data_IF_474820857580
#
_entry.id   IF_474820857580
#
_cell.length_a   1.000
_cell.length_b   1.000
_cell.length_c   1.000
_cell.angle_alpha   90.00
_cell.angle_beta   90.00
_cell.angle_gamma   90.00
#
_symmetry.space_group_name_H-M   'P 1'
#
loop_
_entity.id
_entity.type
_entity.pdbx_description
1 polymer ?
#
# COMPACT_ATOMS: atom_id res chain seq x y z
N UNK A 1 5.70 16.96 9.42
CA UNK A 1 5.51 15.67 9.33
C UNK A 1 4.18 15.69 10.64
N UNK A 2 4.49 15.88 11.89
CA UNK A 2 3.65 15.78 13.20
C UNK A 2 2.66 16.94 13.05
N UNK A 3 2.49 17.96 12.79
CA UNK A 3 1.44 19.01 12.22
C UNK A 3 0.52 18.44 11.05
N UNK A 4 0.82 17.87 10.29
CA UNK A 4 0.01 16.64 8.89
C UNK A 4 -0.55 15.67 9.48
N UNK A 5 -0.33 14.97 10.65
CA UNK A 5 -0.53 13.90 10.85
C UNK A 5 -1.80 14.40 12.08
N UNK A 6 -1.85 15.75 12.61
CA UNK A 6 -2.48 15.85 13.97
C UNK A 6 -4.14 15.58 13.75
N UNK A 7 -4.64 15.23 12.68
CA UNK A 7 -6.04 14.95 12.31
C UNK A 7 -6.40 13.47 11.90
N UNK A 8 -5.10 12.58 12.09
CA UNK A 8 -4.86 11.53 11.67
C UNK A 8 -4.87 10.62 12.73
N UNK A 9 -5.33 9.33 13.27
CA UNK A 9 -4.93 8.36 14.10
C UNK A 9 -2.95 7.51 13.32
N UNK A 10 -3.59 6.52 12.25
CA UNK A 10 -2.47 6.31 11.57
C UNK A 10 -1.86 7.08 9.68
N UNK A 11 -1.18 6.33 9.61
CA UNK A 11 -0.38 6.92 8.11
C UNK A 11 0.15 5.63 7.59
N UNK A 12 -0.21 6.02 5.88
CA UNK A 12 0.24 4.70 5.61
C UNK A 12 2.14 5.25 4.98
N UNK A 13 3.05 3.94 4.75
CA UNK A 13 4.18 3.88 4.90
C UNK A 13 4.93 2.79 4.32
N UNK A 14 5.95 2.80 3.44
CA UNK A 14 6.33 1.89 2.79
C UNK A 14 8.08 2.04 2.80
N UNK A 15 8.65 0.85 2.70
CA UNK A 15 10.23 0.71 2.80
C UNK A 15 10.75 1.05 1.37
N UNK A 16 11.78 2.58 1.48
CA UNK A 16 12.19 2.96 0.28
C UNK A 16 13.22 1.64 -0.52
N UNK A 17 13.49 0.70 0.02
CA UNK A 17 14.07 -0.18 -0.85
C UNK A 17 13.64 -1.59 -0.48
N UNK A 18 12.96 -2.52 -1.15
CA UNK A 18 12.50 -3.90 -0.54
C UNK A 18 12.57 -4.80 -2.16
N UNK A 19 12.56 -5.95 -2.41
CA UNK A 19 11.63 -7.20 -3.00
C UNK A 19 10.62 -7.25 -3.59
N UNK A 20 9.46 -7.01 -2.60
CA UNK A 20 8.18 -6.59 -2.88
C UNK A 20 7.87 -5.22 -2.22
N UNK A 21 6.73 -5.05 -3.13
CA UNK A 21 6.42 -3.03 -3.04
C UNK A 21 4.64 -3.59 -1.94
N UNK A 22 5.19 -3.37 -0.88
CA UNK A 22 4.21 -3.27 0.36
C UNK A 22 3.92 -2.78 1.00
N UNK A 23 2.48 -2.03 1.23
CA UNK A 23 2.25 -0.95 2.19
C UNK A 23 1.68 -1.02 3.28
N UNK A 24 1.91 -0.69 4.40
CA UNK A 24 1.36 -0.45 5.51
C UNK A 24 1.15 0.28 6.39
N UNK A 25 0.18 0.34 7.32
CA UNK A 25 -0.52 1.37 8.45
C UNK A 25 0.47 1.80 9.63
N UNK A 26 0.94 2.63 9.69
CA UNK A 26 1.51 2.94 11.19
C UNK A 26 0.93 4.25 11.67
N UNK A 27 0.85 3.32 13.20
CA UNK A 27 0.44 4.40 14.27
C UNK A 27 1.08 6.11 14.48
N UNK A 28 0.46 7.17 14.22
CA UNK A 28 0.64 8.43 14.70
C UNK A 28 2.17 8.55 15.61
N UNK A 29 2.15 8.20 16.19
CA UNK A 29 3.09 8.19 17.41
C UNK A 29 4.50 7.34 16.92
N UNK A 30 4.40 6.58 16.13
CA UNK A 30 5.58 6.04 15.38
C UNK A 30 6.61 6.71 14.45
N UNK A 31 7.29 7.15 14.67
CA UNK A 31 7.93 8.12 13.70
C UNK A 31 9.21 7.17 12.87
N UNK A 32 8.80 7.55 11.39
CA UNK A 32 9.90 6.63 10.34
C UNK A 32 10.86 7.24 10.39
N UNK A 33 12.05 6.24 9.83
CA UNK A 33 13.30 6.87 9.59
C UNK A 33 13.24 6.86 8.61
N UNK A 34 14.69 7.77 7.76
CA UNK A 34 15.22 8.19 6.48
C UNK A 34 14.74 7.05 5.57
N UNK A 35 14.66 5.36 5.59
CA UNK A 35 14.48 4.56 4.52
C UNK A 35 12.88 4.15 4.52
N UNK A 36 12.22 5.17 5.14
CA UNK A 36 10.67 5.05 4.87
C UNK A 36 9.78 5.88 4.27
N UNK A 37 9.25 6.03 3.06
CA UNK A 37 8.69 6.91 2.11
C UNK A 37 6.80 7.12 2.67
N UNK A 38 6.44 7.75 3.32
CA UNK A 38 5.08 8.59 3.84
C UNK A 38 4.27 9.04 3.04
N UNK A 39 2.95 8.31 3.42
CA UNK A 39 1.91 9.05 2.71
C UNK A 39 1.07 9.52 3.88
N UNK A 40 0.75 11.09 4.05
CA UNK A 40 -0.42 11.34 5.25
C UNK A 40 -1.82 11.29 4.95
N UNK A 41 -1.97 9.56 4.83
CA UNK A 41 -3.34 9.37 4.66
C UNK A 41 -4.10 8.28 5.29
N UNK A 42 -4.69 8.06 5.50
CA UNK A 42 -5.49 7.08 6.20
C UNK A 42 -6.49 6.15 5.56
N UNK A 43 -7.15 6.30 4.53
CA UNK A 43 -7.83 5.74 3.89
C UNK A 43 -7.44 4.05 3.05
N UNK A 44 -8.36 3.45 3.09
CA UNK A 44 -8.23 2.35 2.37
C UNK A 44 -8.51 2.48 0.63
N UNK A 45 -8.89 3.78 0.14
CA UNK A 45 -9.10 3.38 -1.14
C UNK A 45 -7.54 4.12 -1.86
N UNK A 46 -7.15 5.05 -1.03
CA UNK A 46 -5.79 5.59 -1.51
C UNK A 46 -5.07 4.05 -1.35
N UNK A 47 -4.67 3.34 -0.23
CA UNK A 47 -3.82 2.71 0.03
C UNK A 47 -3.87 1.44 -0.99
N UNK A 48 -5.37 1.09 -1.46
CA UNK A 48 -5.41 -0.11 -2.15
C UNK A 48 -5.13 0.16 -3.68
N UNK A 49 -5.20 1.00 -3.95
CA UNK A 49 -4.86 1.84 -5.40
C UNK A 49 -2.98 1.35 -4.99
N UNK A 50 -2.18 2.14 -3.99
CA UNK A 50 -0.90 2.05 -4.06
C UNK A 50 -0.34 0.38 -3.87
N UNK A 51 -1.41 -0.31 -3.62
CA UNK A 51 -0.75 -1.80 -3.05
C UNK A 51 -1.22 -2.85 -4.44
N UNK A 52 -1.72 -1.98 -5.53
CA UNK A 52 -2.36 -2.98 -6.91
C UNK A 52 -1.23 -3.27 -7.69
N UNK A 53 -1.65 -4.46 -8.29
CA UNK A 53 -0.52 -4.57 -9.78
C UNK A 53 -0.74 -3.46 -10.32
N UNK A 54 -1.08 -2.45 -10.89
CA UNK A 54 -0.57 -1.18 -11.38
C UNK A 54 -0.17 0.19 -10.82
N UNK A 55 0.21 0.24 -9.62
CA UNK A 55 1.19 0.31 -8.96
C UNK A 55 2.08 0.09 -8.93
N UNK A 56 2.01 -1.53 -9.06
CA UNK A 56 3.16 -2.45 -8.89
C UNK A 56 4.51 -2.29 -10.79
N UNK A 57 3.29 -2.40 -11.35
CA UNK A 57 3.87 -2.44 -12.45
C UNK A 57 4.68 -1.19 -13.20
N UNK A 58 3.82 -0.20 -12.52
CA UNK A 58 4.24 1.50 -12.79
C UNK A 58 5.77 1.81 -11.95
N UNK A 59 5.64 1.36 -10.93
CA UNK A 59 7.08 0.59 -10.19
C UNK A 59 8.55 0.53 -10.67
N UNK A 60 8.00 -0.52 -11.19
CA UNK A 60 8.98 -1.88 -11.55
C UNK A 60 9.82 -0.57 -12.91
N UNK A 61 8.74 -0.32 -13.78
CA UNK A 61 9.15 0.56 -14.64
C UNK A 61 9.76 1.80 -14.91
N UNK A 62 9.46 2.54 -13.94
CA UNK A 62 9.96 4.09 -13.52
C UNK A 62 10.85 4.10 -12.36
N UNK A 63 11.68 3.37 -11.60
CA UNK A 63 12.10 2.95 -10.26
C UNK A 63 13.77 3.06 -10.47
N UNK A 64 14.59 3.06 -9.69
CA UNK A 64 15.66 2.46 -9.44
C UNK A 64 16.17 1.27 -9.00
N UNK A 65 16.98 0.58 -9.44
CA UNK A 65 17.35 -0.95 -9.07
C UNK A 65 18.92 -0.58 -7.96
N UNK A 66 18.99 -1.60 -7.07
CA UNK A 66 19.92 -1.92 -6.15
C UNK A 66 20.74 -3.31 -5.94
N UNK A 67 21.84 -3.10 -6.13
CA UNK A 67 22.36 -4.38 -5.78
C UNK A 67 22.29 -5.26 -7.14
N UNK A 68 22.10 -6.99 -7.01
CA UNK A 68 21.83 -7.46 -8.64
C UNK A 68 20.77 -7.52 -9.13
N UNK A 69 20.20 -6.46 -9.04
CA UNK A 69 18.52 -6.18 -10.14
C UNK A 69 17.43 -7.07 -8.95
N UNK A 70 17.71 -6.69 -7.54
CA UNK A 70 16.75 -7.52 -7.30
C UNK A 70 15.54 -6.65 -6.39
N UNK A 71 16.40 -5.70 -5.89
CA UNK A 71 15.47 -4.82 -4.89
C UNK A 71 15.36 -3.42 -5.60
N UNK A 72 14.03 -3.03 -5.67
CA UNK A 72 13.22 -2.11 -6.36
C UNK A 72 13.68 -0.35 -5.42
N UNK A 73 14.24 0.52 -5.93
CA UNK A 73 14.09 1.92 -4.76
C UNK A 73 12.77 2.46 -5.06
N UNK A 74 11.81 3.07 -4.12
CA UNK A 74 10.71 4.19 -4.14
C UNK A 74 11.44 4.94 -4.19
N UNK A 75 10.56 6.07 -5.35
CA UNK A 75 11.25 7.69 -5.10
C UNK A 75 9.58 8.05 -5.03
N UNK A 76 9.31 9.52 -4.53
CA UNK A 76 8.23 10.51 -4.87
C UNK A 76 8.54 10.85 -6.12
N UNK A 77 9.61 11.34 -6.72
CA UNK A 77 9.67 11.97 -8.00
C UNK A 77 9.63 11.07 -9.63
N UNK A 78 10.16 9.84 -9.43
CA UNK A 78 9.95 9.13 -10.36
C UNK A 78 9.05 8.29 -10.58
N UNK A 79 8.45 7.69 -9.52
CA UNK A 79 7.15 6.64 -9.08
C UNK A 79 5.85 7.72 -8.63
N UNK A 80 5.70 8.15 -7.85
CA UNK A 80 4.57 8.39 -7.06
C UNK A 80 4.19 9.45 -7.80
N UNK A 81 4.55 10.91 -7.99
CA UNK A 81 4.32 12.13 -8.89
C UNK A 81 4.01 11.73 -10.19
N UNK A 82 4.87 10.54 -10.92
CA UNK A 82 4.63 10.57 -12.49
C UNK A 82 3.52 9.42 -12.50
N UNK A 83 3.07 8.55 -11.33
CA UNK A 83 2.23 7.97 -11.18
C UNK A 83 0.52 7.91 -11.92
N UNK A 84 -0.34 7.71 -13.23
CA UNK A 84 -1.18 8.61 -13.79
C UNK A 84 -2.62 7.87 -12.31
N UNK A 85 -2.69 8.31 -11.79
CA UNK A 85 -3.71 7.90 -10.63
C UNK A 85 -5.17 7.45 -11.46
N UNK A 86 -6.41 6.80 -10.79
CA UNK A 86 -7.58 6.99 -11.58
C UNK A 86 -8.14 8.41 -11.60
N UNK A 87 -8.79 8.40 -12.62
CA UNK A 87 -9.59 10.38 -12.42
C UNK A 87 -10.45 10.32 -11.60
N UNK A 88 -10.47 11.12 -10.53
CA UNK A 88 -11.63 11.32 -9.62
C UNK A 88 -10.89 10.40 -8.05
N UNK A 89 -9.33 10.09 -8.19
CA UNK A 89 -8.68 9.32 -7.23
C UNK A 89 -7.55 9.61 -6.68
N UNK A 90 -7.17 10.99 -7.81
CA UNK A 90 -5.65 11.51 -7.38
C UNK A 90 -5.50 11.94 -6.20
N UNK A 91 -4.14 11.85 -5.73
CA UNK A 91 -4.05 11.93 -4.60
C UNK A 91 -4.05 13.40 -3.78
N UNK A 92 -4.36 14.49 -4.42
CA UNK A 92 -4.94 16.09 -4.51
C UNK A 92 -6.12 15.96 -3.96
N UNK A 93 -7.40 14.87 -4.17
CA UNK A 93 -8.42 14.97 -3.63
C UNK A 93 -8.48 14.21 -2.16
N UNK A 94 -9.34 15.12 -1.30
CA UNK A 94 -9.69 14.04 0.02
C UNK A 94 -10.35 13.23 0.16
N UNK A 95 -10.24 12.11 0.88
CA UNK A 95 -10.77 11.18 0.61
C UNK A 95 -12.11 11.47 0.82
N UNK A 96 -12.79 12.31 2.05
CA UNK A 96 -14.03 12.58 2.31
C UNK A 96 -15.03 13.24 0.69
N UNK A 97 -13.99 13.78 -0.59
CA UNK A 97 -14.61 14.06 -1.66
C UNK A 97 -14.86 12.97 -2.50
N UNK A 98 -14.10 11.87 -2.28
CA UNK A 98 -15.00 10.64 -3.40
C UNK A 98 -15.29 9.22 -2.04
N UNK A 99 -15.85 9.41 -1.35
CA UNK A 99 -16.61 8.67 -0.17
C UNK A 99 -17.41 8.22 -0.66
N UNK A 100 -18.48 8.38 -1.51
CA UNK A 100 -19.29 8.01 -2.09
C UNK A 100 -19.31 7.64 -3.54
N UNK A 101 -17.83 7.32 -4.13
CA UNK A 101 -17.18 7.41 -5.37
C UNK A 101 -17.61 5.43 -5.29
N UNK A 102 -18.31 5.07 -6.23
CA UNK A 102 -18.40 3.77 -6.21
C UNK A 102 -17.52 2.72 -6.41
N UNK A 103 -16.17 3.64 -7.03
CA UNK A 103 -14.91 2.83 -7.42
C UNK A 103 -13.92 2.63 -6.15
N UNK A 104 -13.70 4.09 -5.55
CA UNK A 104 -13.15 4.12 -4.41
C UNK A 104 -13.90 3.37 -3.20
N UNK A 105 -15.30 2.93 -2.93
CA UNK A 105 -15.73 2.33 -1.85
C UNK A 105 -15.34 0.74 -2.38
N UNK A 106 -15.07 0.69 -3.61
CA UNK A 106 -14.75 -1.03 -4.16
C UNK A 106 -13.42 -1.45 -3.46
N UNK A 107 -12.75 -0.03 -3.78
CA UNK A 107 -11.20 -0.51 -3.43
C UNK A 107 -10.89 -0.33 -2.36
N UNK A 108 -11.30 0.35 -1.71
CA UNK A 108 -11.59 0.62 -0.07
C UNK A 108 -11.91 -0.87 0.66
N UNK A 109 -12.75 -1.31 0.13
CA UNK A 109 -13.40 -3.10 1.17
C UNK A 109 -12.26 -3.95 0.41
N UNK A 110 -11.89 -3.94 -0.97
CA UNK A 110 -10.94 -4.85 -1.08
C UNK A 110 -9.45 -4.62 -0.55
N UNK A 111 -8.96 -3.68 -0.49
CA UNK A 111 -8.02 -3.25 0.44
C UNK A 111 -8.19 -3.62 1.96
N UNK A 112 -9.05 -3.25 2.74
CA UNK A 112 -9.51 -3.25 3.71
C UNK A 112 -9.33 -4.48 4.26
N UNK A 113 -10.31 -6.06 3.67
CA UNK A 113 -10.10 -7.00 3.60
C UNK A 113 -8.82 -7.76 3.09
N UNK A 114 -8.24 -7.13 2.68
CA UNK A 114 -6.45 -7.62 1.91
C UNK A 114 -5.72 -7.39 3.40
N UNK A 115 -5.82 -5.93 3.99
CA UNK A 115 -4.82 -5.36 5.29
C UNK A 115 -5.69 -6.48 6.36
N UNK A 116 -6.31 -6.72 6.60
CA UNK A 116 -6.82 -7.30 7.86
C UNK A 116 -6.24 -8.56 7.55
N UNK A 117 -6.24 -9.27 6.78
CA UNK A 117 -5.63 -10.84 6.51
C UNK A 117 -4.35 -11.03 6.56
N UNK A 118 -3.91 -9.76 6.30
CA UNK A 118 -2.48 -9.49 6.32
C UNK A 118 -1.64 -9.49 7.94
N UNK A 119 -2.94 -8.80 8.79
CA UNK A 119 -2.77 -8.55 10.06
C UNK A 119 -2.91 -9.57 11.00
N UNK A 120 -4.07 -10.53 10.48
CA UNK A 120 -4.03 -11.81 10.87
C UNK A 120 -3.20 -13.11 10.75
N UNK A 121 -2.24 -12.60 9.73
CA UNK A 121 -1.65 -13.51 9.14
C UNK A 121 -0.35 -13.26 10.07
N UNK A 122 0.25 -12.04 10.38
CA UNK A 122 1.04 -11.69 11.14
C UNK A 122 1.21 -11.85 12.51
N UNK A 123 -0.25 -11.24 13.24
CA UNK A 123 -0.58 -11.47 14.87
C UNK A 123 -1.88 -12.30 15.15
N UNK A 124 -1.47 -13.77 14.75
CA UNK A 124 -2.86 -14.52 15.05
C UNK A 124 -2.92 -14.57 16.33
N UNK A 125 -4.55 -14.39 16.80
CA UNK A 125 -4.97 -14.39 18.23
C UNK A 125 -4.65 -15.41 18.64
N UNK A 126 -4.08 -16.59 18.10
CA UNK A 126 -3.93 -18.40 19.05
C UNK A 126 -2.31 -17.63 20.14
N UNK A 127 -1.10 -17.23 19.18
CA UNK A 127 0.06 -16.46 18.87
C UNK A 127 0.22 -15.55 20.06
N UNK A 128 -0.55 -14.33 19.84
CA UNK A 128 -0.48 -12.95 20.37
C UNK A 128 -1.63 -12.45 21.58
N UNK A 129 -1.29 -11.74 22.59
CA UNK A 129 -1.95 -11.13 23.57
C UNK A 129 -1.41 -9.37 23.37
N UNK A 130 -2.36 -8.76 23.35
CA UNK A 130 -2.40 -7.05 23.35
C UNK A 130 -2.91 -6.82 24.94
N UNK A 131 -1.75 -5.96 25.04
CA UNK A 131 -1.55 -5.56 25.95
C UNK A 131 -1.67 -3.93 26.31
N UNK A 132 -2.16 -2.79 26.83
CA UNK A 132 -1.92 -1.47 26.88
C UNK A 132 -0.60 -1.26 26.61
N UNK A 133 -0.39 -0.13 25.97
CA UNK A 133 1.49 0.81 26.48
C UNK A 133 1.27 1.48 27.16
N UNK A 134 2.21 1.32 28.44
CA UNK A 134 2.73 2.06 29.96
C UNK A 134 2.79 3.42 29.39
N UNK A 135 2.82 3.59 28.31
CA UNK A 135 3.14 5.77 27.85
C UNK A 135 1.43 5.97 27.35
N UNK A 136 0.94 6.74 27.39
CA UNK A 136 -0.49 7.20 26.89
C UNK A 136 -0.15 7.92 25.52
N UNK A 137 -1.09 7.45 24.31
CA UNK A 137 -0.96 7.75 23.16
C UNK A 137 0.04 7.06 22.59
N UNK A 138 -0.21 6.21 22.36
CA UNK A 138 1.01 5.14 21.78
C UNK A 138 -0.14 4.13 21.68
N UNK A 139 0.24 2.69 20.61
CA UNK A 139 -0.70 1.48 20.10
C UNK A 139 -0.34 0.71 21.60
N UNK A 140 -1.55 -0.49 21.25
CA UNK A 140 -1.31 -1.47 22.26
C UNK A 140 0.24 -2.01 22.03
N UNK A 141 0.42 -2.75 22.43
CA UNK A 141 1.67 -3.91 22.61
C UNK A 141 1.56 -5.45 22.56
N UNK A 142 1.58 -5.86 21.30
CA UNK A 142 1.32 -6.82 20.62
C UNK A 142 2.71 -7.73 21.02
N UNK A 143 2.59 -8.59 22.21
CA UNK A 143 3.60 -9.96 22.84
C UNK A 143 3.08 -11.22 22.58
N UNK A 144 4.05 -11.68 22.34
CA UNK A 144 3.84 -13.66 22.31
C UNK A 144 3.35 -13.95 23.27
N UNK A 145 2.04 -14.84 23.42
CA UNK A 145 1.43 -15.62 24.57
C UNK A 145 2.33 -16.81 25.37
N UNK A 146 3.58 -17.06 25.08
CA UNK A 146 4.59 -17.93 25.36
C UNK A 146 6.00 -17.79 24.31
N UNK A 147 6.93 -18.29 24.83
CA UNK A 147 8.17 -18.50 24.48
C UNK A 147 8.48 -19.42 22.76
N UNK A 148 7.38 -20.50 22.72
CA UNK A 148 6.80 -21.27 21.39
C UNK A 148 6.62 -20.18 20.62
N UNK A 149 5.63 -19.08 20.93
CA UNK A 149 4.50 -18.81 19.98
C UNK A 149 5.61 -17.66 19.61
N UNK A 150 6.49 -17.10 20.32
CA UNK A 150 7.33 -15.67 20.05
C UNK A 150 8.38 -16.37 18.58
N UNK A 151 9.15 -17.84 18.90
CA UNK A 151 9.73 -18.43 18.08
C UNK A 151 9.19 -18.85 16.69
N UNK A 152 7.50 -18.73 16.62
CA UNK A 152 7.08 -18.77 15.54
C UNK A 152 6.53 -17.49 14.72
N UNK A 153 6.47 -16.69 15.86
CA UNK A 153 6.17 -14.94 15.09
C UNK A 153 7.16 -14.39 14.66
N UNK A 154 8.72 -14.86 15.13
CA UNK A 154 9.88 -14.34 14.12
C UNK A 154 9.60 -14.60 12.80
N UNK A 155 9.36 -15.70 12.48
CA UNK A 155 9.03 -16.20 10.88
C UNK A 155 7.81 -15.80 10.19
N UNK A 156 6.99 -14.79 11.04
CA UNK A 156 5.96 -14.25 10.25
C UNK A 156 5.87 -12.93 10.21
N UNK A 157 7.01 -12.95 8.67
CA UNK A 157 7.38 -11.07 8.24
C UNK A 157 6.61 -11.19 6.66
N UNK A 158 5.93 -10.02 6.59
CA UNK A 158 5.77 -9.45 5.38
C UNK A 158 6.28 -10.45 4.15
N UNK A 159 7.57 -10.34 4.36
CA UNK A 159 8.72 -10.55 3.60
C UNK A 159 8.11 -11.97 3.42
N UNK A 160 8.16 -13.46 4.21
CA UNK A 160 7.43 -14.59 4.25
C UNK A 160 6.80 -15.00 4.21
N UNK A 161 5.62 -13.97 4.02
CA UNK A 161 4.08 -13.90 3.41
C UNK A 161 4.25 -14.11 1.93
N UNK A 162 4.96 -13.37 1.70
CA UNK A 162 5.02 -12.57 -0.03
C UNK A 162 5.87 -14.05 -0.62
N UNK A 163 6.71 -14.21 -0.02
CA UNK A 163 7.63 -15.26 -0.74
C UNK A 163 6.04 -16.57 -0.69
N UNK A 164 5.86 -16.99 0.41
CA UNK A 164 5.16 -18.37 0.55
C UNK A 164 3.99 -18.23 -0.45
N UNK A 165 3.41 -17.18 -0.16
CA UNK A 165 1.98 -16.04 -1.62
C UNK A 165 1.11 -17.46 -1.52
N UNK A 166 0.28 -17.63 -0.23
CA UNK A 166 -0.66 -18.39 -0.17
C UNK A 166 -1.94 -18.47 -0.99
N UNK A 167 -2.73 -18.96 -1.25
CA UNK A 167 -3.95 -19.12 -2.17
C UNK A 167 -4.97 -17.75 -2.29
N UNK A 168 -5.32 -17.87 -0.62
CA UNK A 168 -6.12 -16.38 0.11
C UNK A 168 -4.92 -15.15 -0.30
N UNK A 169 -4.05 -14.66 -0.54
CA UNK A 169 -3.33 -13.46 -0.51
C UNK A 169 -3.18 -13.44 -2.06
N UNK A 170 -3.12 -14.64 -2.80
CA UNK A 170 -3.20 -14.35 -4.39
C UNK A 170 -4.90 -13.73 -4.57
N UNK A 171 -5.75 -14.50 -4.04
CA UNK A 171 -7.06 -14.40 -4.14
C UNK A 171 -7.67 -12.72 -4.38
N UNK A 172 -7.14 -12.08 -2.89
CA UNK A 172 -6.99 -11.04 -2.39
C UNK A 172 -6.68 -9.79 -3.21
N UNK A 173 -5.58 -9.94 -3.34
CA UNK A 173 -5.03 -9.20 -4.61
C UNK A 173 -5.74 -9.14 -5.92
N UNK A 174 -5.99 -10.38 -6.45
CA UNK A 174 -6.71 -10.25 -7.88
C UNK A 174 -8.16 -9.41 -7.47
N UNK A 175 -8.76 -9.76 -6.33
CA UNK A 175 -10.32 -8.89 -6.04
C UNK A 175 -10.11 -7.39 -5.79
N UNK A 176 -8.90 -6.73 -4.96
CA UNK A 176 -8.42 -5.53 -5.57
C UNK A 176 -8.13 -4.93 -6.42
N UNK A 177 -7.09 -5.87 -7.33
CA UNK A 177 -6.37 -5.60 -9.03
C UNK A 177 -7.99 -5.43 -10.01
N UNK A 178 -8.75 -6.03 -9.57
CA UNK A 178 -10.22 -5.97 -10.17
C UNK A 178 -10.79 -4.84 -10.15
N UNK A 179 -10.88 -4.42 -8.62
CA UNK A 179 -11.60 -2.90 -8.37
C UNK A 179 -10.35 -2.04 -9.04
N UNK A 180 -9.69 -1.84 -8.75
CA UNK A 180 -8.61 -0.70 -9.28
C UNK A 180 -8.95 -0.72 -10.81
N UNK A 181 -8.76 -1.88 -11.57
CA UNK A 181 -8.62 -1.65 -12.96
C UNK A 181 -10.14 -1.07 -13.48
N UNK A 182 -11.46 -1.28 -12.55
CA UNK A 182 -12.84 -0.51 -12.59
C UNK A 182 -12.55 0.88 -12.64
N UNK A 183 -11.64 1.25 -12.18
CA UNK A 183 -11.72 2.90 -11.30
C UNK A 183 -11.06 3.34 -12.91
N UNK A 184 -9.96 2.93 -13.59
CA UNK A 184 -9.48 3.01 -14.64
C UNK A 184 -10.67 2.76 -15.51
N UNK A 185 -11.32 2.07 -15.90
CA UNK A 185 -12.39 1.67 -16.79
C UNK A 185 -11.95 0.84 -17.55
N UNK A 186 -10.91 -0.35 -16.92
CA UNK A 186 -10.42 -1.05 -17.99
C UNK A 186 -10.56 -2.59 -17.65
N UNK A 187 -10.35 -3.72 -18.35
CA UNK A 187 -10.53 -4.91 -18.18
C UNK A 187 -9.49 -5.50 -17.00
N UNK A 188 -10.32 -6.26 -16.14
CA UNK A 188 -9.56 -6.71 -15.40
C UNK A 188 -8.15 -7.83 -15.25
N UNK A 189 -8.59 -8.86 -16.83
CA UNK A 189 -7.45 -9.63 -16.96
C UNK A 189 -6.63 -8.62 -18.28
N UNK A 190 -5.38 -7.48 -18.20
CA UNK A 190 -5.29 -7.12 -18.96
C UNK A 190 -3.34 -7.50 -18.32
N UNK A 191 -2.43 -7.72 -18.95
CA UNK A 191 -1.13 -8.13 -19.46
C UNK A 191 -0.21 -6.96 -18.70
N UNK A 192 0.60 -7.09 -17.59
CA UNK A 192 1.80 -5.76 -17.35
C UNK A 192 2.19 -5.37 -18.66
N UNK A 193 2.30 -5.22 -19.72
CA UNK A 193 2.73 -4.63 -20.62
C UNK A 193 1.69 -4.04 -21.37
N UNK A 194 0.36 -4.43 -21.40
CA UNK A 194 -0.61 -3.85 -21.39
C UNK A 194 -1.14 -2.19 -20.51
N UNK A 195 -1.06 -3.08 -19.27
CA UNK A 195 -1.39 -2.04 -18.20
C UNK A 195 0.01 -1.04 -18.24
N UNK A 196 0.84 -1.60 -18.48
CA UNK A 196 2.42 -0.19 -18.65
C UNK A 196 2.13 0.52 -20.26
N UNK A 197 1.73 -0.03 -20.70
CA UNK A 197 1.15 1.06 -22.27
C UNK A 197 0.40 2.01 -22.06
N UNK A 198 -0.81 1.35 -21.09
CA UNK A 198 -2.23 2.25 -21.18
C UNK A 198 -1.99 3.47 -19.74
N UNK A 199 -1.14 3.36 -18.99
CA UNK A 199 -0.60 4.19 -17.60
C UNK A 199 0.63 5.40 -18.61
N UNK A 200 1.35 4.75 -19.36
CA UNK A 200 2.17 5.42 -20.37
C UNK A 200 1.31 6.84 -21.25
N UNK A 201 0.21 5.87 -21.51
CA UNK A 201 -0.50 7.13 -22.35
C UNK A 201 -1.15 8.17 -21.44
N UNK A 202 -1.63 7.37 -20.45
CA UNK A 202 -2.49 8.66 -19.76
C UNK A 202 -1.19 9.71 -19.02
N UNK A 203 -0.15 9.15 -18.61
CA UNK A 203 1.25 10.39 -18.02
C UNK A 203 1.69 11.25 -19.15
N UNK A 204 1.55 10.89 -19.86
CA UNK A 204 2.18 11.69 -21.41
C UNK A 204 0.93 12.81 -21.57
N UNK A 205 -0.45 11.97 -21.63
CA UNK A 205 -1.73 13.16 -21.82
C UNK A 205 -1.76 14.31 -20.42
N UNK A 206 -1.51 13.89 -19.57
CA UNK A 206 -1.41 14.92 -18.24
C UNK A 206 -0.38 15.62 -18.49
N UNK A 207 1.16 15.08 -18.76
CA UNK A 207 2.47 16.11 -18.94
C UNK A 207 2.53 16.89 -20.06
N UNK A 208 0.78 17.02 -21.18
CA UNK A 208 0.53 17.68 -22.42
C UNK A 208 -0.25 18.71 -21.72
N UNK A 209 -1.11 18.38 -20.98
CA UNK A 209 -2.37 19.40 -20.46
C UNK A 209 -1.48 20.51 -19.33
N UNK A 210 -0.31 19.75 -18.25
CA UNK A 210 0.69 20.72 -18.04
C UNK A 210 1.50 21.85 -18.39
N UNK A 211 1.56 21.33 -19.39
CA UNK A 211 2.64 22.23 -21.02
C UNK A 211 1.45 23.25 -21.30
N UNK A 212 0.43 23.08 -21.30
CA UNK A 212 -0.55 23.70 -22.18
C UNK A 212 -1.52 25.00 -21.14
N UNK A 213 -0.77 24.80 -19.60
CA UNK A 213 -1.41 25.26 -18.82
C UNK A 213 -1.09 26.63 -17.84
#
# INVERSE_FOLDING_TARGET
>A
MRKALEALDHYIATPMVTSYRNFGFLHKAILPDQKLVIFVRDDFAFFGILESRFHFVWTVATCSWIGSGNDITYSNTSVFETFPFPEGLTPDIPAGDYAENPHAIAIGKAAALLNERRENWLNPPDLVRREPEVVEGFPDRILPVDEKAAAILKKRTLTNLYNERPAWLVNAHRALDEAVAGAYGWPADLSDDEILARLFALNQERAAKEQAG
#
